data_IF_128039071300
#
_entry.id   IF_128039071300
#
_cell.length_a   1.000
_cell.length_b   1.000
_cell.length_c   1.000
_cell.angle_alpha   90.00
_cell.angle_beta   90.00
_cell.angle_gamma   90.00
#
_symmetry.space_group_name_H-M   'P 1'
#
loop_
_entity.id
_entity.type
_entity.pdbx_description
1 polymer ?
#
# COMPACT_ATOMS: atom_id res chain seq x y z
N UNK A 1 -0.89 -13.40 3.86
CA UNK A 1 -1.37 -13.18 2.22
C UNK A 1 -2.08 -14.65 1.93
N UNK A 2 -1.60 -16.04 2.19
CA UNK A 2 -2.17 -17.26 2.80
C UNK A 2 -4.20 -16.67 2.74
N UNK A 3 -4.12 -16.30 4.15
CA UNK A 3 -5.39 -15.96 4.55
C UNK A 3 -6.33 -15.10 3.78
N UNK A 4 -5.78 -14.12 3.41
CA UNK A 4 -6.38 -13.24 2.02
C UNK A 4 -6.55 -13.92 1.18
N UNK A 5 -5.87 -14.93 0.54
CA UNK A 5 -6.46 -15.41 -1.03
C UNK A 5 -7.60 -16.60 -0.16
N UNK A 6 -7.69 -16.91 1.14
CA UNK A 6 -8.59 -18.18 1.12
C UNK A 6 -9.79 -17.46 1.21
N UNK A 7 -10.13 -16.05 2.05
CA UNK A 7 -10.72 -15.41 2.07
C UNK A 7 -11.34 -14.81 0.91
N UNK A 8 -10.88 -14.84 0.28
CA UNK A 8 -11.18 -13.74 -1.02
C UNK A 8 -10.62 -12.33 -0.66
N UNK A 9 -10.12 -11.93 0.19
CA UNK A 9 -9.80 -10.40 0.16
C UNK A 9 -8.81 -10.05 -0.55
N UNK A 10 -9.09 -8.99 -1.16
CA UNK A 10 -7.76 -8.24 -2.34
C UNK A 10 -6.60 -7.43 -1.04
N UNK A 11 -5.78 -8.08 -1.25
CA UNK A 11 -4.66 -7.30 0.11
C UNK A 11 -3.23 -7.85 -1.00
N UNK A 12 -3.13 -6.92 -2.19
CA UNK A 12 -2.22 -6.69 -3.18
C UNK A 12 -0.57 -6.69 -2.38
N UNK A 13 -1.34 -5.25 -1.60
CA UNK A 13 0.12 -4.67 -1.39
C UNK A 13 0.72 -5.85 -0.16
N UNK A 14 0.23 -6.38 0.60
CA UNK A 14 0.67 -7.45 1.74
C UNK A 14 1.61 -8.48 0.90
N UNK A 15 0.39 -9.40 -0.50
CA UNK A 15 1.11 -10.30 -1.07
C UNK A 15 1.97 -9.92 -1.62
N UNK A 16 2.19 -8.76 -2.22
CA UNK A 16 3.29 -7.94 -3.11
C UNK A 16 4.37 -8.10 -2.50
N UNK A 17 4.43 -7.35 -1.11
CA UNK A 17 5.73 -7.70 -0.12
C UNK A 17 6.22 -8.72 -0.04
N UNK A 18 5.33 -9.59 0.26
CA UNK A 18 5.79 -11.09 0.69
C UNK A 18 6.74 -11.83 -0.84
N UNK A 19 6.38 -11.48 -2.02
CA UNK A 19 7.17 -11.73 -3.55
C UNK A 19 8.47 -10.51 -4.11
N UNK A 20 8.12 -9.64 -3.17
CA UNK A 20 9.05 -8.48 -3.26
C UNK A 20 10.43 -9.34 -2.32
N UNK A 21 10.36 -9.37 -1.68
CA UNK A 21 11.39 -10.43 -0.21
C UNK A 21 11.76 -11.70 -1.18
N UNK A 22 10.58 -12.23 -1.82
CA UNK A 22 11.51 -13.62 -2.10
C UNK A 22 12.28 -13.34 -3.26
N UNK A 23 11.99 -11.82 -4.31
CA UNK A 23 12.89 -11.80 -5.37
C UNK A 23 14.34 -11.20 -4.78
N UNK A 24 13.98 -10.36 -3.48
CA UNK A 24 15.97 -9.99 -2.84
C UNK A 24 16.36 -11.10 -2.54
N UNK A 25 15.93 -12.42 -1.95
CA UNK A 25 16.94 -13.37 -1.78
C UNK A 25 17.80 -14.07 -3.06
N UNK A 26 17.20 -13.82 -3.98
CA UNK A 26 17.43 -14.60 -5.18
C UNK A 26 18.96 -14.00 -5.88
N UNK A 27 19.91 -13.41 -4.89
CA UNK A 27 20.86 -12.30 -5.50
C UNK A 27 21.62 -12.60 -6.60
N UNK A 28 22.02 -14.14 -6.26
CA UNK A 28 23.21 -14.37 -7.34
C UNK A 28 22.31 -14.61 -8.45
N UNK A 29 21.11 -15.07 -8.63
CA UNK A 29 20.68 -14.99 -10.30
C UNK A 29 20.51 -13.58 -10.62
N UNK A 30 19.97 -12.99 -9.85
CA UNK A 30 19.99 -11.51 -10.56
C UNK A 30 21.14 -10.86 -10.72
N UNK A 31 22.09 -11.26 -10.18
CA UNK A 31 23.63 -10.51 -10.73
C UNK A 31 24.03 -11.48 -11.81
N UNK A 32 23.38 -12.51 -11.96
CA UNK A 32 23.67 -13.22 -13.28
C UNK A 32 22.74 -12.58 -14.65
N UNK A 33 21.57 -12.03 -14.15
CA UNK A 33 20.90 -11.82 -15.31
C UNK A 33 20.81 -10.02 -15.43
N UNK A 34 21.37 -9.70 -14.88
CA UNK A 34 21.97 -8.37 -14.68
C UNK A 34 23.14 -8.32 -15.76
N UNK A 35 24.11 -9.09 -15.90
CA UNK A 35 25.38 -9.18 -17.06
C UNK A 35 24.19 -9.22 -18.43
N UNK A 36 23.38 -9.94 -18.54
CA UNK A 36 22.24 -9.88 -20.28
C UNK A 36 20.92 -9.37 -20.24
N UNK A 37 20.29 -8.80 -19.23
CA UNK A 37 19.13 -8.24 -19.50
C UNK A 37 19.54 -6.76 -19.03
N UNK A 38 19.17 -5.71 -19.98
CA UNK A 38 19.65 -4.41 -20.22
C UNK A 38 18.31 -3.72 -19.94
N UNK A 39 18.64 -2.37 -19.05
CA UNK A 39 17.56 -1.69 -18.88
C UNK A 39 17.33 -0.09 -19.28
N UNK A 40 16.35 0.71 -19.11
CA UNK A 40 16.53 1.66 -19.83
C UNK A 40 17.70 2.90 -19.52
N UNK A 41 18.02 3.48 -20.38
CA UNK A 41 19.12 4.72 -19.90
C UNK A 41 17.98 6.03 -19.80
N UNK A 42 18.24 6.12 -18.66
CA UNK A 42 17.72 7.02 -18.22
C UNK A 42 18.43 8.15 -16.80
N UNK A 43 18.19 9.61 -17.21
CA UNK A 43 18.83 10.11 -16.33
C UNK A 43 17.28 11.58 -16.42
N UNK A 44 17.44 11.68 -14.67
CA UNK A 44 16.47 12.60 -13.96
C UNK A 44 16.70 13.98 -14.40
N UNK A 45 15.72 15.10 -15.18
CA UNK A 45 16.18 16.51 -15.04
C UNK A 45 15.46 17.37 -14.31
N UNK A 46 14.71 16.64 -13.34
CA UNK A 46 13.85 17.56 -12.48
C UNK A 46 14.34 17.81 -10.91
N UNK A 47 13.91 18.65 -10.37
CA UNK A 47 14.34 18.95 -8.91
C UNK A 47 14.08 18.20 -7.83
N UNK A 48 15.25 17.43 -7.22
CA UNK A 48 15.88 16.57 -6.18
C UNK A 48 14.76 16.79 -5.45
N UNK A 49 14.51 18.47 -4.77
CA UNK A 49 13.74 18.45 -3.82
C UNK A 49 12.04 18.27 -4.34
N UNK A 50 12.14 18.53 -4.75
CA UNK A 50 10.60 18.15 -5.83
C UNK A 50 10.48 16.67 -5.45
N UNK A 51 10.99 15.91 -6.28
CA UNK A 51 11.22 14.63 -6.31
C UNK A 51 11.44 13.45 -4.47
N UNK A 52 12.16 14.04 -3.62
CA UNK A 52 12.09 13.93 -2.75
C UNK A 52 10.54 13.91 -1.56
N UNK A 53 10.11 14.88 -1.81
CA UNK A 53 8.54 15.25 -1.54
C UNK A 53 7.66 14.47 -1.88
N UNK A 54 7.51 14.18 -3.58
CA UNK A 54 6.71 13.46 -3.97
C UNK A 54 6.95 11.76 -3.90
N UNK A 55 8.58 11.02 -3.56
CA UNK A 55 8.14 9.87 -2.68
C UNK A 55 7.84 9.94 -1.97
N UNK A 56 7.65 10.93 -0.57
CA UNK A 56 7.37 10.88 0.74
C UNK A 56 5.66 10.71 0.85
N UNK A 57 5.33 11.81 -0.53
CA UNK A 57 3.51 11.69 -0.79
C UNK A 57 3.56 9.88 -1.09
N UNK A 58 4.54 8.96 -2.21
CA UNK A 58 4.16 8.05 -2.84
C UNK A 58 4.03 7.23 -1.56
N UNK A 59 4.87 7.74 -0.72
CA UNK A 59 5.36 6.27 0.69
C UNK A 59 3.93 6.51 1.30
N UNK A 60 3.48 7.63 1.57
CA UNK A 60 2.63 7.76 2.39
C UNK A 60 1.07 7.31 2.27
N UNK A 61 0.62 7.48 0.71
CA UNK A 61 -0.49 6.88 0.58
C UNK A 61 -0.30 5.61 0.15
N UNK A 62 0.87 4.92 -0.25
CA UNK A 62 1.15 3.18 -0.32
C UNK A 62 1.39 3.06 1.11
N UNK A 63 1.19 3.60 2.10
CA UNK A 63 1.60 3.26 3.55
C UNK A 63 -0.42 2.96 4.24
N UNK A 64 -0.97 3.66 3.54
CA UNK A 64 -2.57 4.08 3.93
C UNK A 64 -3.05 2.66 3.41
N UNK A 65 -2.96 2.56 2.00
CA UNK A 65 -3.56 1.73 0.80
C UNK A 65 -3.27 -0.32 1.82
N UNK A 66 -1.71 0.23 2.52
CA UNK A 66 -1.03 -0.93 3.13
C UNK A 66 -2.25 -1.13 4.27
N UNK A 67 -2.57 -0.16 5.24
CA UNK A 67 -3.20 -0.36 6.35
C UNK A 67 -4.92 -0.27 5.94
N UNK A 68 -5.71 0.18 5.17
CA UNK A 68 -6.33 -0.36 4.15
C UNK A 68 -6.73 -1.65 4.70
N UNK A 69 -6.25 -2.15 2.96
CA UNK A 69 -6.03 -3.57 2.78
C UNK A 69 -5.52 -4.97 4.37
N UNK A 70 -5.33 -4.38 5.19
CA UNK A 70 -5.06 -5.32 7.10
C UNK A 70 -6.00 -4.89 7.33
N UNK A 71 -6.99 -3.96 7.45
CA UNK A 71 -8.05 -3.56 8.71
C UNK A 71 -9.54 -4.56 7.65
N UNK A 72 -9.40 -4.50 5.99
CA UNK A 72 -10.13 -5.08 5.18
C UNK A 72 -10.25 -7.04 5.43
N UNK A 73 -9.52 -6.97 5.22
CA UNK A 73 -8.87 -8.87 5.93
C UNK A 73 -9.25 -9.00 7.42
N UNK A 74 -8.62 -8.04 8.36
CA UNK A 74 -9.58 -8.03 9.66
C UNK A 74 -10.84 -8.35 9.76
N UNK A 75 -11.50 -7.08 9.09
CA UNK A 75 -13.00 -7.39 8.98
C UNK A 75 -13.76 -8.60 8.14
N UNK A 76 -12.97 -9.12 7.04
CA UNK A 76 -13.40 -10.17 6.92
C UNK A 76 -13.33 -11.72 7.55
N UNK A 77 -11.78 -11.52 8.74
CA UNK A 77 -12.17 -12.87 9.29
C UNK A 77 -13.12 -12.54 10.59
N UNK A 78 -13.02 -11.20 10.84
CA UNK A 78 -14.32 -11.30 11.88
C UNK A 78 -15.42 -11.67 11.75
N UNK A 79 -16.17 -11.57 10.77
CA UNK A 79 -17.42 -12.00 10.02
C UNK A 79 -16.83 -13.77 9.72
N UNK A 80 -15.81 -14.18 9.19
CA UNK A 80 -16.03 -15.31 9.17
C UNK A 80 -15.81 -16.37 10.13
N UNK A 81 -15.03 -15.61 11.22
CA UNK A 81 -14.66 -16.35 12.46
C UNK A 81 -16.03 -16.16 13.66
N UNK A 82 -16.55 -15.29 13.48
CA UNK A 82 -17.87 -14.54 14.25
C UNK A 82 -16.57 -13.88 15.59
N UNK A 83 -15.80 -13.21 15.68
CA UNK A 83 -14.86 -12.36 16.55
C UNK A 83 -15.86 -10.99 16.71
N UNK A 84 -15.60 -10.45 17.78
CA UNK A 84 -15.69 -9.05 18.23
C UNK A 84 -14.37 -7.94 18.27
N UNK A 85 -13.88 -8.19 17.24
CA UNK A 85 -12.79 -6.95 16.94
C UNK A 85 -13.03 -5.71 16.92
N UNK A 86 -11.99 -4.92 17.88
CA UNK A 86 -12.29 -3.31 18.04
C UNK A 86 -10.93 -2.78 17.38
N UNK A 87 -11.51 -2.30 16.31
CA UNK A 87 -10.24 -1.72 15.29
C UNK A 87 -9.36 -0.74 15.49
N UNK A 88 -10.05 0.13 16.31
CA UNK A 88 -9.48 1.45 16.76
C UNK A 88 -8.99 0.59 18.08
N UNK A 89 -8.85 0.20 18.89
CA UNK A 89 -8.03 -0.17 19.82
C UNK A 89 -6.59 -1.25 19.48
N UNK A 90 -6.60 -2.20 18.51
CA UNK A 90 -6.17 -3.15 17.75
C UNK A 90 -5.34 -1.94 16.76
N UNK A 91 -5.71 -0.62 16.72
CA UNK A 91 -4.67 0.62 15.67
C UNK A 91 -3.34 0.92 16.98
N UNK A 92 -4.04 0.88 18.42
CA UNK A 92 -3.16 1.08 19.29
C UNK A 92 -2.18 0.69 19.71
N UNK A 93 -2.39 -0.80 19.42
CA UNK A 93 -0.99 -1.78 19.77
C UNK A 93 -0.13 -1.54 19.42
N UNK A 94 -0.40 -1.14 17.93
CA UNK A 94 1.21 -0.95 16.93
C UNK A 94 1.55 0.37 16.99
N UNK A 95 1.21 1.08 18.09
CA UNK A 95 1.45 2.21 18.41
C UNK A 95 3.32 2.57 19.01
N UNK A 96 3.69 1.26 19.56
CA UNK A 96 4.67 1.35 20.43
C UNK A 96 5.52 -0.36 20.11
N UNK A 97 6.90 -0.20 20.09
CA UNK A 97 7.27 -2.00 19.93
C UNK A 97 6.90 -2.98 18.99
N UNK A 98 6.26 -2.06 17.49
CA UNK A 98 5.94 -2.77 16.86
C UNK A 98 6.75 -2.41 15.46
N UNK A 99 6.95 -3.02 14.36
CA UNK A 99 7.26 -2.46 13.12
C UNK A 99 6.39 -2.04 12.42
N UNK A 100 5.36 -2.29 12.28
CA UNK A 100 4.65 -1.45 11.54
C UNK A 100 3.74 -0.12 12.10
N UNK A 101 4.83 0.26 12.94
CA UNK A 101 4.54 1.53 13.83
C UNK A 101 4.07 2.92 12.66
N UNK A 102 3.17 3.42 12.74
CA UNK A 102 3.06 4.53 12.18
C UNK A 102 2.32 5.80 12.79
N UNK A 103 2.68 7.08 12.27
CA UNK A 103 1.94 8.42 12.46
C UNK A 103 0.65 8.83 12.87
N UNK A 104 0.29 8.19 11.92
CA UNK A 104 -1.22 8.14 11.69
C UNK A 104 -2.33 6.48 12.58
N UNK A 105 -1.46 5.93 13.44
CA UNK A 105 -2.48 5.03 14.38
C UNK A 105 -3.53 6.00 14.82
N UNK A 106 -3.26 6.85 15.77
CA UNK A 106 -4.16 7.65 15.88
C UNK A 106 -5.63 7.84 15.31
N UNK A 107 -4.99 8.22 14.47
CA UNK A 107 -6.13 8.94 13.00
C UNK A 107 -6.71 7.78 12.55
N UNK A 108 -6.38 6.30 12.23
CA UNK A 108 -7.23 5.09 12.33
C UNK A 108 -8.15 4.80 13.40
N UNK A 109 -7.30 5.15 14.50
CA UNK A 109 -8.65 4.88 16.00
C UNK A 109 -9.53 5.60 15.81
N UNK A 110 -9.22 7.28 15.41
CA UNK A 110 -10.16 8.07 15.23
C UNK A 110 -11.86 7.27 14.59
N UNK A 111 -10.97 7.06 13.42
CA UNK A 111 -11.99 6.88 12.04
C UNK A 111 -12.48 5.48 12.37
N UNK A 112 -12.59 4.67 13.32
CA UNK A 112 -13.17 3.24 13.40
C UNK A 112 -13.61 3.95 15.31
N UNK A 113 -13.51 4.64 15.83
CA UNK A 113 -14.40 5.21 16.46
C UNK A 113 -15.72 6.58 16.31
N UNK A 114 -15.44 6.87 15.16
CA UNK A 114 -16.37 7.57 14.20
C UNK A 114 -17.37 7.10 13.65
N UNK A 115 -16.92 5.89 13.41
CA UNK A 115 -17.61 4.73 12.08
C UNK A 115 -16.99 3.36 12.20
N UNK A 116 -17.81 2.69 13.64
CA UNK A 116 -17.71 1.20 13.82
C UNK A 116 -17.78 0.18 12.80
N UNK A 117 -18.31 0.82 11.41
CA UNK A 117 -18.63 -0.25 10.46
C UNK A 117 -18.18 0.28 9.19
N UNK A 118 -17.02 1.46 9.29
CA UNK A 118 -16.26 1.77 7.86
C UNK A 118 -15.95 0.46 6.86
N UNK A 119 -16.35 0.90 6.03
CA UNK A 119 -16.03 -0.75 5.20
C UNK A 119 -14.28 -0.78 4.71
N UNK A 120 -14.37 0.38 4.68
CA UNK A 120 -12.46 0.62 4.20
C UNK A 120 -11.92 2.51 4.53
N UNK A 121 -10.86 1.74 5.45
CA UNK A 121 -10.32 3.40 5.92
C UNK A 121 -9.94 4.31 4.81
N UNK A 122 -10.24 3.89 3.58
CA UNK A 122 -10.04 4.63 2.34
C UNK A 122 -10.86 5.88 2.06
N UNK A 123 -12.51 5.50 2.94
CA UNK A 123 -13.25 6.22 2.62
C UNK A 123 -13.58 7.39 3.89
N UNK A 124 -12.77 7.14 4.83
CA UNK A 124 -12.42 7.96 6.06
C UNK A 124 -12.00 9.66 5.74
N UNK A 125 -12.91 10.33 6.11
CA UNK A 125 -12.76 11.76 5.36
C UNK A 125 -11.22 12.00 6.12
N UNK A 126 -10.39 11.94 7.13
CA UNK A 126 -9.01 12.31 6.78
C UNK A 126 -8.18 11.43 5.72
N UNK A 127 -8.50 10.21 5.80
CA UNK A 127 -7.20 9.11 5.14
C UNK A 127 -7.88 9.99 3.43
N UNK A 128 -8.93 10.12 3.12
CA UNK A 128 -9.69 10.22 1.71
C UNK A 128 -8.89 11.82 1.50
N UNK A 129 -8.82 12.57 2.44
CA UNK A 129 -8.47 13.82 1.72
C UNK A 129 -6.94 13.48 1.87
N UNK A 130 -6.59 13.19 2.53
CA UNK A 130 -4.62 13.37 2.36
C UNK A 130 -4.29 12.41 1.04
N UNK A 131 -5.17 11.25 0.70
CA UNK A 131 -4.68 10.59 -0.44
C UNK A 131 -4.56 11.11 -2.13
N UNK A 132 -6.27 12.14 -1.34
CA UNK A 132 -6.53 12.89 -3.21
C UNK A 132 -5.62 14.25 -3.17
N UNK A 133 -4.91 14.41 -2.15
CA UNK A 133 -3.99 16.17 -1.82
C UNK A 133 -2.26 14.96 -2.48
N UNK A 134 -2.29 14.08 -2.45
CA UNK A 134 -0.96 13.57 -2.37
C UNK A 134 -0.92 12.51 -4.02
N UNK A 135 -2.14 11.45 -3.98
CA UNK A 135 -2.54 11.15 -5.50
C UNK A 135 -1.41 11.87 -6.86
N UNK A 136 -1.65 12.86 -6.58
CA UNK A 136 -0.60 13.45 -8.25
C UNK A 136 0.79 13.31 -8.01
N UNK A 137 1.79 13.53 -6.93
CA UNK A 137 2.61 12.97 -6.84
C UNK A 137 3.46 11.93 -6.59
N UNK A 138 2.07 11.15 -6.27
CA UNK A 138 2.72 8.97 -6.26
C UNK A 138 2.46 8.77 -7.79
N UNK A 139 1.52 9.26 -8.32
CA UNK A 139 1.29 8.75 -9.89
C UNK A 139 2.84 9.13 -10.53
N UNK A 140 2.96 10.49 -10.70
CA UNK A 140 4.33 10.89 -10.85
C UNK A 140 5.47 9.77 -10.62
N UNK A 141 5.76 9.26 -9.06
CA UNK A 141 6.79 8.70 -8.42
C UNK A 141 7.04 7.52 -9.60
N UNK A 142 5.61 6.56 -9.51
CA UNK A 142 6.00 5.19 -10.06
C UNK A 142 5.79 5.37 -11.56
N UNK A 143 5.38 6.40 -12.38
CA UNK A 143 5.47 6.73 -13.81
C UNK A 143 7.43 6.72 -13.67
N UNK A 144 7.59 7.49 -13.31
CA UNK A 144 9.19 8.09 -13.34
C UNK A 144 9.48 6.75 -12.69
N UNK A 145 9.54 5.52 -12.11
CA UNK A 145 10.25 4.71 -11.42
C UNK A 145 10.07 3.25 -12.77
N UNK A 146 8.82 3.53 -13.52
CA UNK A 146 8.67 2.48 -14.59
C UNK A 146 10.24 3.10 -15.63
N UNK A 147 9.69 4.46 -16.29
CA UNK A 147 10.40 4.73 -16.78
C UNK A 147 12.16 4.58 -16.90
N UNK A 148 12.59 4.81 -15.42
CA UNK A 148 13.63 4.90 -14.83
C UNK A 148 14.72 3.32 -14.96
N UNK A 149 13.20 1.95 -15.25
CA UNK A 149 13.73 0.61 -14.83
C UNK A 149 14.10 0.28 -13.13
N UNK A 150 13.29 1.38 -12.14
CA UNK A 150 13.38 1.06 -10.98
C UNK A 150 11.87 0.29 -10.54
N UNK A 151 12.72 -0.85 -9.74
CA UNK A 151 11.63 -1.48 -9.07
C UNK A 151 10.89 -1.28 -8.34
N UNK A 152 9.73 -0.53 -7.86
CA UNK A 152 8.77 -0.04 -7.13
C UNK A 152 7.61 -0.55 -6.89
N UNK A 153 7.63 -2.60 -6.80
CA UNK A 153 6.96 -2.72 -6.56
C UNK A 153 5.34 -2.83 -5.58
N UNK A 154 5.75 -1.93 -4.01
CA UNK A 154 4.86 -1.24 -3.19
C UNK A 154 3.93 -0.11 -3.37
N UNK A 155 4.73 0.16 -4.23
CA UNK A 155 4.02 1.99 -4.94
C UNK A 155 3.23 1.18 -5.79
N UNK A 156 3.37 0.74 -6.91
CA UNK A 156 2.54 -0.07 -7.72
C UNK A 156 1.63 -0.64 -7.84
N UNK A 157 1.64 -1.96 -6.89
CA UNK A 157 0.68 -2.12 -6.39
C UNK A 157 -0.59 -2.18 -5.66
N UNK A 158 0.24 -0.84 -4.37
CA UNK A 158 -0.94 0.37 -4.06
C UNK A 158 -1.51 1.13 -4.58
N UNK A 159 -0.89 1.45 -5.36
CA UNK A 159 -1.76 2.78 -6.62
C UNK A 159 -3.06 1.66 -7.26
N UNK A 160 -2.29 0.30 -8.04
CA UNK A 160 -3.24 -0.36 -8.31
C UNK A 160 -4.64 -0.67 -7.67
N UNK A 161 -4.38 -1.06 -6.23
CA UNK A 161 -5.58 -1.01 -5.37
C UNK A 161 -6.23 -0.04 -5.17
N UNK A 162 -5.79 1.24 -4.97
CA UNK A 162 -6.57 2.44 -4.99
C UNK A 162 -7.41 2.70 -6.45
N UNK A 163 -6.77 2.66 -7.70
CA UNK A 163 -7.33 2.86 -8.62
C UNK A 163 -8.96 1.74 -8.99
N UNK A 164 -8.39 0.22 -8.41
CA UNK A 164 -9.44 -0.29 -8.34
C UNK A 164 -10.28 -0.04 -7.79
N UNK A 165 -10.08 -0.27 -6.50
CA UNK A 165 -10.95 0.36 -5.55
C UNK A 165 -12.47 1.20 -5.66
N UNK A 166 -11.59 2.52 -6.26
CA UNK A 166 -12.75 3.44 -6.74
C UNK A 166 -13.16 3.39 -7.74
N UNK A 167 -12.79 2.48 -8.59
CA UNK A 167 -13.66 2.13 -10.43
C UNK A 167 -15.10 1.47 -10.12
N UNK A 168 -16.23 2.10 -10.85
CA UNK A 168 -17.19 2.02 -10.62
C UNK A 168 -17.44 0.76 -11.20
N UNK A 169 -16.39 0.28 -12.68
CA UNK A 169 -16.78 -0.90 -13.61
C UNK A 169 -15.32 -1.09 -13.71
N UNK A 170 -14.97 -2.19 -13.48
CA UNK A 170 -13.19 -2.83 -13.93
C UNK A 170 -13.25 -3.67 -15.38
N UNK A 171 -12.52 -3.88 -15.92
CA UNK A 171 -12.33 -4.82 -17.17
C UNK A 171 -12.70 -6.14 -17.12
N UNK A 172 -12.48 -6.66 -15.77
CA UNK A 172 -13.05 -8.28 -15.54
C UNK A 172 -14.33 -8.43 -14.85
N UNK A 173 -15.18 -7.06 -15.31
CA UNK A 173 -16.85 -6.92 -15.08
C UNK A 173 -17.68 -6.21 -15.71
#
# INVERSE_FOLDING_TARGET
SVNALDMGVPAPSIAQAVFARFMSAEKEKRVEASKQLRGPKFRYRGSRKGLIEAIRDALYCSKICSYAQGFSLMAKAQEEYNWKLNFGEIAMIWRGGCIIQAGFLQKIKEAYDRNPNLSNLLLDPFFKGKILKAQPSWRKVVALAAEAGIACPQFMSALSYYDSYRAAVLPAN
#
